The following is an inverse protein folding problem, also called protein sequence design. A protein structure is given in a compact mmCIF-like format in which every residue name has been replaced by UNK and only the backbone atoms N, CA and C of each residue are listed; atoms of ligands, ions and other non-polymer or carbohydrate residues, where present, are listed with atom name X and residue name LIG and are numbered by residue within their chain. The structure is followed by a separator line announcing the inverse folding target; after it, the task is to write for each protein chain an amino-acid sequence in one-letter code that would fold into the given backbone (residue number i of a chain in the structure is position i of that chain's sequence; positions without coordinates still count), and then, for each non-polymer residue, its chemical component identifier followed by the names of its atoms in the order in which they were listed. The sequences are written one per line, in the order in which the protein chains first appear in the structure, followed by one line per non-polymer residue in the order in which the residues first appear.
data_IF_597412856090
#
_entry.id   IF_597412856090
#
_cell.length_a   1.000
_cell.length_b   1.000
_cell.length_c   1.000
_cell.angle_alpha   90.00
_cell.angle_beta   90.00
_cell.angle_gamma   90.00
#
_symmetry.space_group_name_H-M   'P 1'
#
loop_
_entity.id
_entity.type
_entity.pdbx_description
1 polymer ?
#
# COMPACT_ATOMS: atom_id res chain seq x y z
N UNK A 1 11.55 12.82 -6.77
CA UNK A 1 10.03 12.74 -5.92
C UNK A 1 9.27 12.66 -6.65
N UNK A 2 8.07 11.68 -7.31
CA UNK A 2 6.62 11.33 -8.13
C UNK A 2 6.63 12.82 -7.30
N UNK A 3 6.06 13.65 -8.52
CA UNK A 3 5.63 14.79 -8.74
C UNK A 3 4.61 14.96 -7.64
N UNK A 4 3.44 14.41 -7.49
CA UNK A 4 2.47 14.42 -6.20
C UNK A 4 3.43 14.93 -4.83
N UNK A 5 4.28 14.60 -4.42
CA UNK A 5 4.99 15.34 -3.45
C UNK A 5 5.38 16.81 -3.47
N UNK A 6 5.84 16.70 -4.75
CA UNK A 6 7.01 18.10 -5.30
C UNK A 6 5.93 19.13 -4.79
N UNK A 7 4.40 18.85 -5.41
CA UNK A 7 3.63 19.88 -5.30
C UNK A 7 3.11 20.28 -3.70
N UNK A 8 2.94 19.49 -2.77
CA UNK A 8 2.17 19.57 -1.30
C UNK A 8 3.64 19.89 -0.64
N UNK A 9 4.63 20.12 -1.15
CA UNK A 9 5.75 20.59 0.16
C UNK A 9 5.82 22.56 -0.08
N UNK A 10 5.49 22.68 -1.82
CA UNK A 10 5.58 24.20 -2.06
C UNK A 10 4.32 24.77 -1.75
N UNK A 11 3.33 24.00 -1.35
CA UNK A 11 1.43 24.48 -1.46
C UNK A 11 1.62 25.19 0.22
N UNK A 12 2.62 24.53 1.31
CA UNK A 12 2.53 24.95 2.86
C UNK A 12 3.42 26.28 3.02
N UNK A 13 3.63 27.31 1.95
CA UNK A 13 3.86 28.36 2.56
C UNK A 13 3.09 29.11 1.88
N UNK A 14 2.18 29.24 2.55
CA UNK A 14 1.21 30.79 1.96
C UNK A 14 0.07 30.41 1.47
N UNK A 15 -0.91 30.37 2.67
CA UNK A 15 -2.37 31.30 1.78
C UNK A 15 -3.55 30.63 2.99
N UNK A 16 -4.59 31.15 3.73
CA UNK A 16 -5.37 31.06 4.56
C UNK A 16 -6.57 30.24 3.82
N UNK A 17 -7.75 29.31 4.87
CA UNK A 17 -8.84 28.90 4.25
C UNK A 17 -9.70 29.36 4.09
N UNK A 18 -10.11 29.11 2.75
CA UNK A 18 -11.45 29.29 2.34
C UNK A 18 -12.88 28.49 3.00
N UNK A 19 -13.71 28.71 4.13
CA UNK A 19 -14.64 28.22 4.72
C UNK A 19 -15.63 27.59 3.34
N UNK A 20 -15.66 26.28 2.99
CA UNK A 20 -16.98 25.54 2.72
C UNK A 20 -18.14 24.87 3.55
N UNK A 21 -18.97 25.67 3.67
CA UNK A 21 -20.26 25.15 4.32
C UNK A 21 -20.76 23.90 3.69
N UNK A 22 -20.30 22.75 4.50
CA UNK A 22 -21.25 21.21 3.92
C UNK A 22 -22.57 21.17 4.69
N UNK A 23 -23.44 21.66 3.90
CA UNK A 23 -24.95 20.97 5.01
C UNK A 23 -25.16 19.45 5.23
N UNK A 24 -25.50 18.90 6.06
CA UNK A 24 -26.02 17.77 6.90
C UNK A 24 -27.23 17.82 6.26
N UNK A 25 -27.61 16.36 5.50
CA UNK A 25 -28.60 15.83 5.21
C UNK A 25 -28.71 14.77 6.43
N UNK A 26 -29.98 14.74 6.98
CA UNK A 26 -29.83 13.73 8.13
C UNK A 26 -30.67 12.08 7.43
N UNK A 27 -30.51 11.24 8.01
CA UNK A 27 -31.24 9.69 7.00
C UNK A 27 -32.41 9.85 8.13
N UNK A 28 -33.36 9.52 7.28
CA UNK A 28 -34.71 8.80 8.09
C UNK A 28 -34.30 7.69 8.68
N UNK A 29 -35.00 7.43 10.01
CA UNK A 29 -35.25 6.33 10.48
C UNK A 29 -36.61 5.39 9.78
N UNK A 30 -35.79 4.36 9.44
CA UNK A 30 -36.90 3.00 9.17
C UNK A 30 -37.17 1.95 10.12
N UNK A 31 -38.14 1.78 10.91
CA UNK A 31 -38.57 0.74 12.06
C UNK A 31 -38.50 -0.17 11.23
N UNK A 32 -38.09 -1.68 11.01
CA UNK A 32 -38.80 -2.97 10.70
C UNK A 32 -38.97 -3.48 12.33
N UNK A 33 -39.64 -3.80 12.77
CA UNK A 33 -40.06 -4.84 13.33
C UNK A 33 -41.02 -5.76 12.44
N UNK A 34 -40.60 -7.31 12.71
CA UNK A 34 -41.52 -8.23 11.97
C UNK A 34 -40.83 -9.57 11.55
N UNK A 35 -40.51 -10.37 11.84
CA UNK A 35 -40.73 -11.41 11.33
C UNK A 35 -39.78 -12.83 12.23
N UNK A 36 -39.93 -13.53 13.57
CA UNK A 36 -39.79 -14.50 13.59
C UNK A 36 -40.30 -15.78 13.59
N UNK A 37 -39.57 -16.21 12.83
CA UNK A 37 -39.90 -17.64 12.02
C UNK A 37 -38.59 -18.66 12.72
N UNK A 38 -39.33 -19.22 13.82
CA UNK A 38 -38.29 -20.58 13.85
C UNK A 38 -37.95 -21.59 13.09
N UNK A 39 -36.45 -21.93 12.87
CA UNK A 39 -36.45 -23.29 12.04
C UNK A 39 -35.42 -23.95 12.52
N UNK A 40 -36.26 -25.12 13.79
CA UNK A 40 -35.37 -26.15 14.26
C UNK A 40 -34.55 -26.90 13.13
N UNK A 41 -33.37 -27.09 13.06
CA UNK A 41 -32.56 -28.08 12.29
C UNK A 41 -31.84 -28.72 12.87
N UNK A 42 -31.84 -29.86 13.19
CA UNK A 42 -30.87 -30.95 13.73
C UNK A 42 -29.27 -30.67 13.37
N UNK A 43 -28.93 -31.03 14.31
CA UNK A 43 -27.49 -30.84 14.37
C UNK A 43 -26.98 -32.34 14.52
N UNK A 44 -26.43 -32.61 12.91
CA UNK A 44 -25.44 -33.90 12.57
C UNK A 44 -24.07 -32.93 12.94
N UNK A 45 -23.68 -33.24 13.94
CA UNK A 45 -22.45 -32.75 13.81
C UNK A 45 -21.11 -33.75 13.23
N UNK A 46 -20.90 -32.96 12.28
CA UNK A 46 -19.63 -33.10 10.99
C UNK A 46 -18.52 -32.21 11.03
N UNK A 47 -18.00 -32.85 12.37
CA UNK A 47 -16.34 -32.21 12.87
C UNK A 47 -15.71 -32.82 12.18
N UNK A 48 -15.77 -31.81 10.90
CA UNK A 48 -14.91 -31.80 9.59
C UNK A 48 -13.67 -30.61 10.12
N UNK A 49 -12.69 -30.68 10.84
CA UNK A 49 -11.55 -30.09 11.13
C UNK A 49 -11.17 -29.21 9.85
N UNK A 50 -10.96 -28.50 9.41
CA UNK A 50 -10.73 -27.39 8.62
C UNK A 50 -9.07 -27.87 8.21
N UNK A 51 -9.03 -28.34 7.09
CA UNK A 51 -7.63 -29.01 6.22
C UNK A 51 -6.84 -28.01 6.79
N UNK A 52 -5.62 -28.39 7.12
CA UNK A 52 -4.24 -27.54 7.41
C UNK A 52 -4.04 -27.09 5.99
N UNK A 53 -4.22 -25.59 6.15
CA UNK A 53 -3.28 -24.66 5.18
C UNK A 53 -2.11 -25.32 4.76
N UNK A 54 -1.47 -25.89 3.19
CA UNK A 54 -0.35 -26.37 2.56
C UNK A 54 0.55 -25.34 2.77
N UNK A 55 1.68 -26.09 3.51
CA UNK A 55 2.85 -25.05 3.73
C UNK A 55 2.79 -24.25 4.56
N UNK A 56 4.02 -24.42 5.49
CA UNK A 56 4.10 -22.94 6.40
C UNK A 56 4.49 -22.21 6.03
N UNK A 57 3.86 -21.10 5.94
CA UNK A 57 4.04 -19.63 4.98
C UNK A 57 5.35 -19.23 5.87
N UNK A 58 6.64 -19.04 4.90
CA UNK A 58 7.73 -18.26 5.35
C UNK A 58 7.35 -16.90 5.22
N UNK A 59 7.14 -17.01 6.62
CA UNK A 59 7.12 -15.49 6.98
C UNK A 59 8.34 -14.70 6.62
N UNK A 60 8.37 -13.76 5.55
CA UNK A 60 9.62 -12.86 5.13
C UNK A 60 10.28 -12.16 6.26
N UNK A 61 11.40 -11.79 6.21
CA UNK A 61 12.12 -11.31 7.44
C UNK A 61 11.40 -9.86 7.66
N UNK A 62 10.82 -9.96 8.70
CA UNK A 62 10.20 -8.62 9.45
C UNK A 62 10.91 -7.87 9.62
N UNK A 63 12.23 -8.15 9.98
CA UNK A 63 13.10 -7.30 10.68
C UNK A 63 13.57 -5.39 9.34
N UNK A 64 13.16 -6.03 8.50
CA UNK A 64 13.56 -5.11 7.44
C UNK A 64 12.20 -3.64 7.73
N UNK A 65 11.25 -3.93 7.96
CA UNK A 65 10.26 -3.16 7.96
C UNK A 65 10.33 -2.50 9.60
N UNK A 66 11.40 -3.13 10.30
CA UNK A 66 11.54 -2.18 11.80
C UNK A 66 13.32 -0.99 11.67
N UNK A 67 13.71 -0.90 10.67
CA UNK A 67 14.51 -0.89 10.47
C UNK A 67 14.90 1.03 10.79
N UNK A 68 15.95 1.55 11.39
CA UNK A 68 15.65 2.83 11.98
C UNK A 68 17.36 3.06 11.89
N UNK A 69 17.71 4.13 11.18
CA UNK A 69 18.93 5.21 10.67
C UNK A 69 18.97 6.44 10.46
N UNK A 70 19.79 6.97 10.41
CA UNK A 70 20.06 8.46 10.26
C UNK A 70 18.76 9.44 8.96
N UNK A 71 18.91 8.17 7.78
CA UNK A 71 17.85 8.92 6.76
C UNK A 71 16.19 8.50 6.92
N UNK A 72 16.39 7.17 7.50
CA UNK A 72 14.57 6.94 8.35
C UNK A 72 14.33 7.95 9.17
N UNK A 73 15.12 8.46 10.46
CA UNK A 73 15.07 9.09 11.43
C UNK A 73 14.34 10.40 10.91
N UNK A 74 15.08 11.33 9.70
CA UNK A 74 14.98 12.21 9.10
C UNK A 74 13.43 12.18 8.68
N UNK A 75 13.29 11.40 7.99
CA UNK A 75 11.79 11.18 7.41
C UNK A 75 10.68 11.07 8.41
N UNK A 76 10.96 10.31 9.35
CA UNK A 76 9.93 10.08 10.79
C UNK A 76 9.34 11.35 11.05
N UNK A 77 10.35 12.21 11.25
CA UNK A 77 10.36 13.36 11.94
C UNK A 77 9.65 14.27 11.04
N UNK A 78 10.50 14.63 9.37
CA UNK A 78 8.99 15.36 8.53
C UNK A 78 7.43 14.80 8.92
N UNK A 79 7.59 13.56 8.80
CA UNK A 79 6.05 12.55 8.56
C UNK A 79 5.18 12.57 9.52
N UNK A 80 5.90 12.60 11.01
CA UNK A 80 5.11 12.73 11.96
C UNK A 80 3.91 13.98 12.35
N UNK A 81 5.07 14.78 11.82
CA UNK A 81 4.33 16.14 12.23
C UNK A 81 3.48 16.96 11.07
N UNK A 82 3.58 16.06 9.81
CA UNK A 82 2.87 16.63 8.46
C UNK A 82 1.32 16.24 8.68
N UNK A 83 0.83 17.32 8.57
CA UNK A 83 -0.94 17.16 8.37
C UNK A 83 -1.41 16.47 7.20
N UNK A 84 -0.74 16.63 6.19
CA UNK A 84 -0.89 15.84 5.13
C UNK A 84 -0.96 14.26 5.19
N UNK A 85 0.24 14.22 5.55
CA UNK A 85 0.48 12.31 6.10
C UNK A 85 -0.45 11.49 6.65
N UNK A 86 -0.72 12.89 8.18
CA UNK A 86 -2.38 12.58 8.75
C UNK A 86 -3.58 12.11 7.89
N UNK A 87 -4.15 13.10 6.92
CA UNK A 87 -4.98 12.51 5.74
C UNK A 87 -5.09 11.88 5.23
N UNK A 88 -3.67 11.47 4.37
CA UNK A 88 -3.39 10.11 3.65
C UNK A 88 -3.69 8.67 4.41
N UNK A 89 -3.34 8.62 5.95
CA UNK A 89 -3.46 7.75 6.44
C UNK A 89 -5.05 7.68 7.03
N UNK A 90 -5.87 8.38 7.50
CA UNK A 90 -7.02 8.50 7.22
C UNK A 90 -8.15 8.06 6.06
N UNK A 91 -7.33 8.64 4.61
CA UNK A 91 -8.52 8.42 3.61
C UNK A 91 -8.03 6.30 3.65
N UNK A 92 -6.49 6.04 3.76
CA UNK A 92 -6.59 4.89 3.60
C UNK A 92 -7.08 3.83 4.33
N UNK A 93 -7.82 4.31 6.03
CA UNK A 93 -8.30 3.52 6.50
C UNK A 93 -9.93 3.61 6.58
N UNK A 94 -10.37 4.88 6.29
CA UNK A 94 -11.74 5.33 6.37
C UNK A 94 -12.21 4.90 4.92
N UNK A 95 -11.58 4.44 3.86
CA UNK A 95 -12.09 4.04 2.65
C UNK A 95 -11.77 2.59 2.20
N UNK A 96 -10.99 1.75 3.33
CA UNK A 96 -11.10 0.50 3.58
C UNK A 96 -10.53 -0.07 2.58
N UNK A 97 -9.24 0.87 2.02
CA UNK A 97 -8.44 0.68 0.82
C UNK A 97 -7.25 -0.04 1.91
N UNK A 98 -6.84 -0.29 3.02
CA UNK A 98 -5.77 -1.16 3.60
C UNK A 98 -6.44 -2.54 3.70
N UNK A 99 -7.77 -3.03 3.91
CA UNK A 99 -8.36 -4.03 3.96
C UNK A 99 -8.36 -4.67 2.37
N UNK A 100 -8.95 -4.59 1.98
CA UNK A 100 -8.83 -4.83 0.28
C UNK A 100 -7.13 -5.66 -0.01
N UNK A 101 -6.29 -4.36 -0.05
CA UNK A 101 -4.82 -4.50 -0.52
C UNK A 101 -4.15 -5.52 0.77
N UNK A 102 -4.77 -5.78 1.73
CA UNK A 102 -4.18 -6.85 2.53
C UNK A 102 -4.36 -8.15 2.14
N UNK A 103 -6.03 -8.09 1.53
CA UNK A 103 -6.58 -9.48 1.23
C UNK A 103 -5.65 -10.29 -0.03
N UNK A 104 -5.85 -8.67 -0.91
CA UNK A 104 -4.94 -9.46 -2.12
C UNK A 104 -3.71 -9.69 -2.32
N UNK A 105 -2.68 -8.72 -1.17
CA UNK A 105 -1.28 -9.70 -0.74
C UNK A 105 -1.62 -10.74 -0.35
N UNK A 106 -2.62 -11.00 0.77
CA UNK A 106 -2.46 -12.02 1.22
C UNK A 106 -2.50 -13.37 -0.20
N UNK A 107 -2.95 -13.39 -0.46
CA UNK A 107 -3.40 -14.20 -1.83
C UNK A 107 -2.16 -14.45 -2.82
N UNK A 108 -1.38 -13.43 -2.77
CA UNK A 108 -0.37 -13.72 -3.65
C UNK A 108 0.97 -14.20 -2.41
N UNK A 109 1.08 -14.20 -1.33
CA UNK A 109 1.98 -14.48 -0.44
C UNK A 109 2.83 -12.78 -0.42
N UNK A 110 2.73 -12.10 -0.61
CA UNK A 110 3.08 -10.79 -0.24
C UNK A 110 3.23 -9.98 1.26
N UNK A 111 3.99 -9.52 2.01
CA UNK A 111 4.47 -8.74 3.00
C UNK A 111 2.91 -7.67 3.09
N UNK A 112 2.70 -7.59 3.85
CA UNK A 112 1.27 -6.73 4.34
C UNK A 112 1.76 -5.34 4.57
N UNK A 113 2.67 -5.15 4.89
CA UNK A 113 3.71 -3.95 4.79
C UNK A 113 3.95 -3.47 3.75
N UNK A 114 4.00 -3.44 2.44
CA UNK A 114 3.71 -3.65 0.73
C UNK A 114 2.22 -2.82 1.02
N UNK A 115 1.41 -3.17 1.58
CA UNK A 115 -0.09 -2.29 1.36
C UNK A 115 -0.07 -1.06 1.64
N UNK A 116 1.21 -0.53 1.94
CA UNK A 116 1.70 1.10 2.12
C UNK A 116 1.67 1.81 1.22
N UNK A 117 2.60 1.11 0.30
CA UNK A 117 2.63 1.61 -0.99
C UNK A 117 2.26 2.91 -1.64
N UNK A 118 0.49 2.86 -1.66
CA UNK A 118 -0.61 3.86 -2.21
C UNK A 118 -0.08 5.26 -1.47
N UNK A 119 0.75 5.13 -0.14
CA UNK A 119 0.60 5.82 1.05
C UNK A 119 1.56 7.36 0.38
N UNK A 120 2.64 6.68 0.07
CA UNK A 120 3.92 7.40 -0.90
C UNK A 120 3.83 7.44 -2.05
N UNK A 121 2.94 7.03 -3.16
CA UNK A 121 2.67 6.82 -4.32
C UNK A 121 1.99 8.34 -4.86
N UNK A 122 0.60 8.36 -3.83
CA UNK A 122 -0.59 8.49 -4.57
C UNK A 122 -0.81 9.64 -3.38
N UNK A 123 -0.93 9.14 -1.74
CA UNK A 123 -1.61 9.47 -0.42
C UNK A 123 -3.23 8.70 -1.24
N UNK A 124 -3.30 7.38 -1.35
CA UNK A 124 -3.97 7.01 -1.63
C UNK A 124 -5.31 7.41 -2.75
N UNK A 125 -5.20 8.44 -3.39
CA UNK A 125 -5.95 9.07 -4.54
C UNK A 125 -5.90 7.98 -5.44
N UNK A 126 -7.08 7.44 -6.20
CA UNK A 126 -7.49 6.88 -7.33
C UNK A 126 -7.24 7.32 -8.41
N UNK A 127 -7.19 8.74 -8.63
CA UNK A 127 -7.09 9.47 -9.72
C UNK A 127 -5.90 10.50 -9.92
N UNK A 128 -4.91 10.04 -8.87
CA UNK A 128 -3.29 10.89 -8.66
C UNK A 128 -2.88 10.39 -9.99
N UNK A 129 -2.58 11.84 -10.98
CA UNK A 129 -2.08 11.92 -12.17
C UNK A 129 -0.76 12.99 -12.02
N UNK A 130 0.70 12.19 -12.66
CA UNK A 130 2.22 12.79 -12.44
C UNK A 130 2.74 13.34 -13.66
N UNK A 131 1.47 12.70 -14.64
CA UNK A 131 1.57 13.00 -16.13
C UNK A 131 2.34 11.60 -16.47
N UNK A 132 3.48 11.19 -16.11
CA UNK A 132 4.17 9.89 -16.61
C UNK A 132 3.37 8.75 -15.78
N UNK A 133 2.56 8.86 -14.27
CA UNK A 133 1.94 7.40 -14.17
C UNK A 133 0.62 8.08 -13.40
N UNK A 134 -0.09 7.25 -13.46
CA UNK A 134 -1.85 7.29 -13.03
C UNK A 134 -2.11 6.18 -11.78
N UNK A 135 -3.13 6.74 -11.30
CA UNK A 135 -3.90 6.45 -10.15
C UNK A 135 -3.05 5.81 -8.87
N UNK A 136 -3.75 5.34 -8.05
CA UNK A 136 -3.67 4.54 -6.72
C UNK A 136 -2.04 4.34 -6.36
N UNK A 137 -1.28 3.61 -7.67
CA UNK A 137 -0.27 2.75 -7.53
C UNK A 137 0.93 3.21 -8.12
N UNK A 138 0.56 4.83 -9.23
CA UNK A 138 0.88 5.35 -10.03
C UNK A 138 1.87 4.33 -11.03
N UNK A 139 1.29 3.69 -11.61
CA UNK A 139 1.60 2.82 -12.76
C UNK A 139 1.98 3.56 -14.36
N UNK A 140 3.06 3.37 -14.64
CA UNK A 140 3.67 4.15 -15.97
C UNK A 140 2.38 3.13 -16.24
N UNK A 141 2.24 3.66 -18.07
CA UNK A 141 1.43 3.19 -19.25
C UNK A 141 2.56 1.56 -19.63
N UNK A 142 3.41 1.29 -19.87
CA UNK A 142 3.83 0.95 -20.03
C UNK A 142 4.11 -0.29 -19.05
N UNK A 143 4.54 -0.09 -17.44
CA UNK A 143 4.24 -1.22 -16.26
C UNK A 143 3.13 -1.85 -16.48
N UNK A 144 1.92 -1.21 -16.39
CA UNK A 144 0.14 -1.35 -16.40
C UNK A 144 -0.08 -2.41 -17.16
N UNK A 145 0.49 -2.44 -18.69
CA UNK A 145 -0.20 -2.71 -19.93
C UNK A 145 0.60 -4.25 -19.63
N UNK A 146 2.28 -4.38 -19.23
CA UNK A 146 3.12 -5.82 -18.64
C UNK A 146 1.84 -6.29 -17.60
N UNK A 147 1.32 -5.62 -16.97
CA UNK A 147 0.84 -6.49 -15.79
C UNK A 147 -0.91 -6.52 -15.89
N UNK A 148 -1.26 -6.33 -17.42
CA UNK A 148 -2.66 -6.45 -17.74
C UNK A 148 -3.39 -5.90 -17.52
N UNK A 149 -3.37 -4.45 -17.06
CA UNK A 149 -4.53 -3.32 -17.35
C UNK A 149 -4.27 -2.64 -18.18
N UNK A 150 -5.73 -2.47 -18.95
CA UNK A 150 -5.76 -1.79 -20.08
C UNK A 150 -5.63 -0.19 -19.77
N UNK A 151 -4.65 -0.22 -20.82
CA UNK A 151 -4.67 1.79 -21.28
C UNK A 151 -4.78 2.43 -22.18
N UNK A 152 -6.25 2.58 -22.62
CA UNK A 152 -6.55 3.03 -23.72
C UNK A 152 -7.04 4.40 -23.11
N UNK A 153 -7.60 5.45 -24.90
CA UNK A 153 -8.59 6.75 -24.77
C UNK A 153 -9.58 7.02 -24.39
N UNK A 154 -10.05 5.43 -24.07
CA UNK A 154 -11.68 5.74 -23.74
C UNK A 154 -11.55 5.41 -22.06
N UNK A 155 -9.98 4.46 -22.02
CA UNK A 155 -10.61 3.48 -20.40
C UNK A 155 -9.01 3.37 -19.90
N UNK A 156 -9.19 3.83 -18.87
CA UNK A 156 -7.77 3.46 -17.97
C UNK A 156 -7.69 2.78 -16.62
N UNK A 157 -7.17 1.14 -16.89
CA UNK A 157 -7.68 0.37 -15.44
C UNK A 157 -6.58 1.02 -14.51
N UNK A 158 -5.45 1.64 -14.79
CA UNK A 158 -4.74 2.85 -13.50
C UNK A 158 -5.74 2.76 -12.49
N UNK A 159 -6.56 3.96 -13.03
CA UNK A 159 -7.49 4.54 -11.91
C UNK A 159 -8.42 3.44 -11.99
N UNK A 160 -9.00 2.39 -11.92
CA UNK A 160 -9.89 1.84 -11.07
C UNK A 160 -9.03 0.64 -10.48
N UNK A 161 -8.89 1.63 -9.06
CA UNK A 161 -8.06 0.67 -7.69
C UNK A 161 -7.81 -0.57 -7.10
N UNK A 162 -9.17 -1.17 -7.82
CA UNK A 162 -8.99 -2.74 -7.52
C UNK A 162 -8.19 -3.80 -8.53
N UNK A 163 -8.69 -3.22 -10.00
CA UNK A 163 -7.35 -3.74 -10.83
C UNK A 163 -6.26 -3.60 -10.39
N UNK A 164 -6.24 -2.18 -10.49
CA UNK A 164 -4.39 -1.66 -10.03
C UNK A 164 -3.96 -2.51 -8.64
N UNK A 165 -4.97 -2.98 -7.70
CA UNK A 165 -4.03 -3.32 -7.13
C UNK A 165 -3.75 -4.81 -7.16
N UNK A 166 -4.67 -5.35 -7.64
CA UNK A 166 -4.54 -6.79 -8.42
C UNK A 166 -2.82 -7.16 -9.25
N UNK A 167 -2.63 -5.93 -10.34
CA UNK A 167 -2.00 -5.50 -11.13
C UNK A 167 -0.28 -5.60 -10.00
N UNK A 168 -0.54 -4.75 -9.36
CA UNK A 168 0.31 -4.06 -7.86
C UNK A 168 1.11 -5.62 -7.14
N UNK A 169 -0.13 -6.08 -7.20
CA UNK A 169 0.46 -7.61 -6.18
C UNK A 169 1.63 -8.42 -7.43
N UNK A 170 0.78 -8.57 -8.55
CA UNK A 170 1.29 -9.34 -9.38
C UNK A 170 3.09 -8.85 -9.79
N UNK A 171 3.03 -7.36 -10.20
CA UNK A 171 4.71 -6.43 -10.15
C UNK A 171 5.19 -6.59 -8.75
N UNK A 172 4.93 -6.76 -7.71
CA UNK A 172 5.86 -6.89 -6.44
C UNK A 172 6.00 -8.30 -5.84
N UNK A 173 5.19 -9.56 -6.50
CA UNK A 173 5.84 -10.91 -6.58
C UNK A 173 6.89 -10.86 -7.18
N UNK A 174 6.76 -10.12 -8.55
CA UNK A 174 8.01 -10.52 -9.49
C UNK A 174 8.75 -9.76 -9.05
N UNK A 175 9.18 -8.41 -8.65
CA UNK A 175 10.06 -8.03 -7.82
C UNK A 175 11.06 -8.46 -6.69
N UNK A 176 9.77 -8.85 -5.77
CA UNK A 176 10.54 -10.00 -4.85
C UNK A 176 11.09 -10.86 -5.38
N UNK A 177 10.81 -12.07 -6.31
CA UNK A 177 11.77 -12.79 -7.06
C UNK A 177 12.84 -12.53 -7.14
N UNK A 178 13.29 -11.23 -8.19
CA UNK A 178 13.89 -11.05 -8.81
C UNK A 178 15.32 -10.54 -7.88
N UNK A 179 14.39 -10.14 -6.74
CA UNK A 179 15.83 -9.59 -5.63
C UNK A 179 15.62 -10.38 -4.58
N UNK A 180 15.43 -11.41 -4.28
CA UNK A 180 16.33 -13.23 -3.28
C UNK A 180 14.73 -12.60 -2.26
N UNK A 181 13.49 -11.81 -2.50
CA UNK A 181 13.08 -10.98 -1.12
C UNK A 181 13.73 -10.10 -0.44
N UNK A 182 14.80 -9.44 -1.39
CA UNK A 182 15.45 -8.59 -0.90
C UNK A 182 14.00 -7.30 -0.58
N UNK A 183 13.51 -6.73 0.23
CA UNK A 183 12.41 -5.46 -0.11
C UNK A 183 13.25 -4.33 -0.15
N UNK A 184 14.05 -3.37 0.49
CA UNK A 184 14.63 -2.87 0.08
C UNK A 184 14.52 -2.87 -1.35
N UNK A 185 15.90 -3.35 -2.23
CA UNK A 185 16.01 -4.15 -3.35
C UNK A 185 14.70 -3.45 -4.33
N UNK A 186 13.83 -4.84 -4.06
CA UNK A 186 12.41 -4.78 -4.14
C UNK A 186 11.70 -3.02 -4.51
N UNK A 187 11.60 -2.68 -3.24
CA UNK A 187 11.24 -0.93 -3.63
C UNK A 187 11.54 -0.11 -4.25
N UNK A 188 13.24 -0.29 -4.34
CA UNK A 188 14.03 0.69 -5.56
C UNK A 188 13.35 0.34 -6.72
N UNK A 189 13.21 -1.03 -6.77
CA UNK A 189 13.10 -1.62 -8.61
C UNK A 189 11.78 -0.97 -8.60
N UNK A 190 11.27 -1.30 -7.42
CA UNK A 190 9.78 -0.62 -8.01
C UNK A 190 9.22 0.67 -8.26
N UNK A 191 10.24 1.89 -7.51
CA UNK A 191 10.39 3.18 -7.86
C UNK A 191 11.27 3.52 -9.23
N UNK A 192 12.63 2.73 -9.03
CA UNK A 192 13.45 2.95 -10.18
C UNK A 192 13.64 2.26 -11.39
N UNK A 193 12.61 1.34 -11.52
CA UNK A 193 13.27 0.20 -12.62
C UNK A 193 14.08 -0.56 -12.11
N UNK A 194 12.96 -2.29 -12.73
CA UNK A 194 14.11 -3.36 -12.18
C UNK A 194 15.08 -3.23 -12.47
N UNK A 195 15.18 -3.21 -14.19
CA UNK A 195 16.85 -2.69 -14.97
C UNK A 195 17.89 -2.49 -14.47
N UNK A 196 16.99 -0.77 -14.07
CA UNK A 196 18.15 -0.51 -13.57
C UNK A 196 18.91 -0.50 -12.35
N UNK A 197 18.14 -1.06 -10.87
CA UNK A 197 18.34 -1.79 -10.02
C UNK A 197 19.54 -2.70 -10.57
N UNK A 198 19.04 -4.04 -11.44
CA UNK A 198 19.72 -5.10 -11.97
C UNK A 198 21.15 -4.53 -11.94
N UNK A 199 20.78 -3.52 -13.19
CA UNK A 199 22.19 -2.65 -13.53
C UNK A 199 23.32 -1.71 -12.56
N UNK A 200 22.78 -1.42 -11.32
CA UNK A 200 23.22 -0.56 -10.33
C UNK A 200 24.01 -1.72 -9.39
N UNK A 201 23.07 -2.87 -9.51
CA UNK A 201 23.49 -3.88 -7.95
C UNK A 201 24.99 -4.38 -9.32
N UNK A 202 24.97 -4.90 -10.40
CA UNK A 202 25.83 -5.20 -11.11
C UNK A 202 27.27 -4.77 -11.20
N UNK A 203 27.10 -3.28 -11.53
CA UNK A 203 28.30 -2.47 -11.52
C UNK A 203 28.80 -1.77 -10.35
N UNK A 204 28.18 -1.85 -9.01
CA UNK A 204 29.23 -1.97 -8.14
C UNK A 204 29.22 -2.73 -6.96
N UNK A 205 28.87 -3.91 -7.64
CA UNK A 205 29.13 -5.57 -7.18
C UNK A 205 28.79 -5.78 -5.33
N UNK A 206 27.16 -5.13 -5.23
CA UNK A 206 26.92 -5.20 -4.43
C UNK A 206 25.28 -4.97 -4.03
N UNK A 207 24.52 -6.00 -3.32
CA UNK A 207 22.91 -6.16 -2.80
C UNK A 207 22.84 -5.52 -1.69
N UNK A 208 23.48 -5.17 -1.24
CA UNK A 208 23.24 -3.68 0.22
C UNK A 208 22.94 -2.48 -0.57
N UNK A 209 21.58 -2.50 -0.20
CA UNK A 209 20.52 -0.98 -1.02
C UNK A 209 21.08 0.06 -0.11
N UNK A 210 21.88 -0.15 1.20
CA UNK A 210 21.97 1.50 1.75
C UNK A 210 23.94 1.56 1.21
N UNK A 211 24.12 0.87 0.54
CA UNK A 211 25.74 1.03 0.02
C UNK A 211 25.62 1.23 -1.34
N UNK A 212 24.57 1.41 -1.96
CA UNK A 212 24.43 1.37 -3.31
C UNK A 212 24.61 3.16 -3.94
N UNK A 213 24.67 3.32 -4.91
CA UNK A 213 24.83 5.15 -5.68
C UNK A 213 23.82 5.09 -6.25
N UNK A 214 23.00 5.40 -6.02
CA UNK A 214 21.47 5.23 -6.96
C UNK A 214 21.01 6.53 -7.35
N UNK A 215 20.33 7.25 -8.13
CA UNK A 215 19.50 8.39 -8.32
C UNK A 215 18.93 9.00 -7.42
N UNK A 216 18.90 10.14 -6.68
CA UNK A 216 18.40 10.43 -5.48
C UNK A 216 17.07 10.48 -5.42
N UNK A 217 16.21 9.73 -6.13
CA UNK A 217 14.55 9.71 -5.83
C UNK A 217 14.71 8.26 -5.57
N UNK A 218 15.46 7.41 -6.14
CA UNK A 218 15.36 6.13 -6.11
C UNK A 218 16.09 5.73 -4.47
N UNK A 219 17.09 6.62 -4.51
CA UNK A 219 18.07 6.13 -2.91
C UNK A 219 17.32 6.64 -1.64
N UNK A 220 16.46 7.72 -1.81
CA UNK A 220 15.46 8.45 -0.94
C UNK A 220 13.88 7.65 -0.68
N UNK A 221 13.64 6.91 -1.93
CA UNK A 221 12.25 6.02 -1.70
C UNK A 221 12.09 4.80 -0.74
N UNK A 222 13.68 4.09 -0.54
CA UNK A 222 13.19 3.03 0.65
C UNK A 222 13.12 4.28 2.49
N UNK A 223 13.84 4.88 2.24
CA UNK A 223 14.06 5.40 3.70
C UNK A 223 12.71 6.34 3.88
N UNK A 224 11.89 6.81 2.87
CA UNK A 224 11.24 7.02 3.05
C UNK A 224 9.68 5.83 3.29
N UNK A 225 9.57 5.47 2.51
CA UNK A 225 8.47 4.42 2.77
C UNK A 225 8.81 3.70 4.04
N UNK A 226 9.87 3.58 4.39
CA UNK A 226 10.00 2.77 5.88
C UNK A 226 9.68 3.83 7.36
N UNK A 227 10.23 5.36 6.96
CA UNK A 227 9.79 5.84 7.71
C UNK A 227 7.85 6.55 7.52
N UNK A 228 7.52 6.32 6.46
CA UNK A 228 5.54 6.74 6.54
C UNK A 228 5.21 4.87 7.11
N UNK A 229 5.75 3.99 6.98
CA UNK A 229 5.56 2.64 7.61
C UNK A 229 5.47 2.94 9.00
N UNK A 230 6.37 3.04 9.88
CA UNK A 230 6.72 3.87 11.41
C UNK A 230 5.58 4.77 11.66
N UNK A 231 5.89 6.04 10.95
CA UNK A 231 4.47 7.09 11.51
C UNK A 231 3.05 6.28 11.36
N UNK A 232 2.93 5.32 10.38
CA UNK A 232 1.68 4.82 10.15
C UNK A 232 1.44 3.19 11.36
N UNK A 233 2.19 3.05 12.21
CA UNK A 233 2.28 1.73 12.95
C UNK A 233 1.91 2.41 14.20
N UNK A 234 2.77 3.48 14.49
CA UNK A 234 2.62 4.25 15.55
C UNK A 234 1.03 4.93 15.78
N UNK A 235 0.55 5.34 14.69
CA UNK A 235 -0.63 6.27 14.78
C UNK A 235 -2.10 5.25 14.73
N UNK A 236 -1.82 4.25 14.10
CA UNK A 236 -2.89 2.96 14.03
C UNK A 236 -2.80 1.94 14.59
N UNK A 237 -2.01 1.66 15.91
CA UNK A 237 -1.58 0.33 16.22
C UNK A 237 -2.41 -0.71 15.80
N UNK A 238 -4.00 -0.44 15.85
CA UNK A 238 -4.91 -1.88 15.46
C UNK A 238 -4.55 -2.09 14.28
N UNK A 239 -4.20 -1.25 13.26
CA UNK A 239 -4.25 -1.61 12.00
C UNK A 239 -2.88 -2.99 11.58
N UNK A 240 -2.35 -3.12 12.64
CA UNK A 240 -0.87 -4.09 12.78
C UNK A 240 -0.63 -5.11 13.99
N UNK A 241 -1.58 -4.99 15.12
CA UNK A 241 -1.99 -5.58 16.25
C UNK A 241 -3.12 -6.89 15.89
N UNK A 242 -4.06 -7.12 14.76
CA UNK A 242 -4.08 -7.84 14.81
C UNK A 242 -3.50 -9.31 13.91
N UNK A 243 -2.65 -9.91 15.01
CA UNK A 243 -1.66 -10.86 14.70
C UNK A 243 -1.87 -12.17 13.87
N UNK A 244 -2.68 -11.99 13.22
CA UNK A 244 -3.20 -13.25 12.11
C UNK A 244 -3.23 -12.38 10.90
N UNK A 245 -3.24 -13.12 9.82
CA UNK A 245 -3.81 -12.73 8.45
C UNK A 245 -5.08 -13.30 8.02
N UNK A 246 -5.55 -14.40 9.27
CA UNK A 246 -6.82 -14.55 9.75
C UNK A 246 -7.76 -13.27 9.66
N UNK A 247 -7.42 -12.67 10.75
CA UNK A 247 -8.41 -11.41 11.00
C UNK A 247 -8.84 -10.41 9.72
N UNK A 248 -7.75 -10.41 8.92
CA UNK A 248 -8.26 -9.65 7.14
C UNK A 248 -8.82 -10.61 6.04
N UNK A 249 -8.89 -11.78 6.47
CA UNK A 249 -9.56 -12.43 5.60
C UNK A 249 -11.44 -12.73 6.19
N UNK A 250 -11.42 -12.51 7.60
CA UNK A 250 -12.63 -12.72 7.95
C UNK A 250 -13.76 -11.77 8.34
N UNK A 251 -13.32 -10.33 8.01
CA UNK A 251 -14.11 -9.16 8.29
C UNK A 251 -14.63 -9.08 6.91
N UNK A 252 -15.94 -9.90 6.34
CA UNK A 252 -17.35 -9.05 5.27
C UNK A 252 -17.95 -8.27 5.48
#
# INVERSE_FOLDING_TARGET
MPSYWRNILLRNIGHSPLLLKQNFIRPKKYNYYWLLLAFAISLVGCSTKPAGLPGGRQFYNTEIWKQSNSRIKKYVQVYNNNRHVKICLDRATSRRYLHYIHRVFYQYNLPPELAHLPLLESCFDTRADSGSARGMWQFTKTTAEDYGLHVGWFSDDRLNWRKATDSAARYLKKLGKMFDNNWELALAGYNGGPGYMSKEIKSQGTRNFWKLKLRKETHEYVPKFLAMLSVARKRYPELYFQGSPRAWATSS
#
